data_IF_051100328155
#
_entry.id   IF_051100328155
#
_cell.length_a   1.000
_cell.length_b   1.000
_cell.length_c   1.000
_cell.angle_alpha   90.00
_cell.angle_beta   90.00
_cell.angle_gamma   90.00
#
_symmetry.space_group_name_H-M   'P 1'
#
loop_
_entity.id
_entity.type
_entity.pdbx_description
1 polymer ?
#
# COMPACT_ATOMS: atom_id res chain seq x y z
N UNK A 1 -13.05 -28.61 6.95
CA UNK A 1 -12.23 -28.30 5.66
C UNK A 1 -11.15 -28.09 6.75
N UNK A 2 -9.84 -28.21 6.67
CA UNK A 2 -8.94 -27.89 7.47
C UNK A 2 -8.27 -26.07 6.94
N UNK A 3 -7.80 -25.52 7.10
CA UNK A 3 -7.29 -24.68 6.94
C UNK A 3 -6.67 -24.27 5.32
N UNK A 4 -5.44 -25.55 5.81
CA UNK A 4 -4.72 -26.25 4.50
C UNK A 4 -5.68 -26.75 3.60
N UNK A 5 -6.95 -27.22 3.54
CA UNK A 5 -7.56 -27.91 2.62
C UNK A 5 -8.11 -26.93 1.85
N UNK A 6 -8.35 -25.42 2.63
CA UNK A 6 -9.03 -24.28 1.97
C UNK A 6 -8.35 -23.83 0.96
N UNK A 7 -6.78 -23.70 1.43
CA UNK A 7 -5.85 -23.10 0.19
C UNK A 7 -5.52 -24.00 -1.01
N UNK A 8 -5.69 -25.14 -0.87
CA UNK A 8 -5.94 -26.32 -2.31
C UNK A 8 -7.00 -26.72 -2.63
N UNK A 9 -8.16 -26.48 -2.57
CA UNK A 9 -9.73 -26.59 -2.64
C UNK A 9 -9.39 -26.05 -4.60
N UNK A 10 -10.00 -26.86 -5.11
CA UNK A 10 -10.46 -26.05 -6.63
C UNK A 10 -11.12 -24.88 -6.98
N UNK A 11 -12.03 -24.81 -6.24
CA UNK A 11 -13.04 -24.15 -5.61
C UNK A 11 -12.66 -22.38 -5.35
N UNK A 12 -11.45 -22.57 -4.07
CA UNK A 12 -10.39 -21.43 -3.73
C UNK A 12 -9.41 -21.18 -5.08
N UNK A 13 -8.68 -21.94 -5.65
CA UNK A 13 -7.79 -22.03 -6.75
C UNK A 13 -8.66 -21.20 -7.86
N UNK A 14 -9.82 -21.40 -7.93
CA UNK A 14 -10.26 -21.00 -9.43
C UNK A 14 -10.86 -19.23 -8.42
N UNK A 15 -11.67 -19.02 -7.46
CA UNK A 15 -12.09 -17.72 -6.93
C UNK A 15 -10.22 -16.93 -7.04
N UNK A 16 -9.02 -17.50 -6.59
CA UNK A 16 -7.84 -17.05 -6.44
C UNK A 16 -7.58 -16.43 -8.07
N UNK A 17 -7.74 -17.38 -8.97
CA UNK A 17 -7.34 -17.48 -10.00
C UNK A 17 -8.46 -15.92 -10.85
N UNK A 18 -10.31 -15.84 -10.81
CA UNK A 18 -10.47 -14.70 -10.79
C UNK A 18 -9.90 -13.57 -9.93
N UNK A 19 -9.52 -13.28 -9.49
CA UNK A 19 -9.09 -12.31 -8.32
C UNK A 19 -7.99 -11.87 -9.02
N UNK A 20 -6.63 -12.83 -9.69
CA UNK A 20 -5.53 -12.34 -9.92
C UNK A 20 -5.54 -11.93 -11.55
N UNK A 21 -6.82 -12.08 -12.37
CA UNK A 21 -7.13 -11.82 -13.53
C UNK A 21 -7.50 -10.68 -13.81
N UNK A 22 -8.34 -10.04 -12.85
CA UNK A 22 -9.14 -9.12 -12.75
C UNK A 22 -8.15 -7.83 -13.04
N UNK A 23 -8.64 -6.96 -14.08
CA UNK A 23 -8.10 -6.42 -14.96
C UNK A 23 -6.67 -6.20 -15.44
N UNK A 24 -6.61 -7.91 -16.05
CA UNK A 24 -5.27 -7.95 -16.53
C UNK A 24 -5.61 -9.07 -17.25
N UNK A 25 -6.56 -9.56 -17.91
CA UNK A 25 -6.75 -10.49 -18.95
C UNK A 25 -6.26 -10.15 -20.12
N UNK A 26 -5.61 -9.01 -20.43
CA UNK A 26 -5.07 -8.65 -21.98
C UNK A 26 -3.35 -9.21 -21.92
N UNK A 27 -2.99 -9.26 -20.50
CA UNK A 27 -1.65 -9.77 -20.18
C UNK A 27 -1.54 -11.31 -21.25
N UNK A 28 -0.08 -11.64 -21.62
CA UNK A 28 -0.39 -12.74 -22.31
C UNK A 28 0.03 -14.09 -21.53
N UNK A 29 0.94 -13.51 -19.91
CA UNK A 29 0.96 -14.94 -19.01
C UNK A 29 -0.53 -14.82 -18.67
N UNK A 30 -1.44 -14.36 -18.69
CA UNK A 30 -3.10 -14.68 -17.70
C UNK A 30 -3.56 -15.56 -19.10
N UNK A 31 -3.31 -15.31 -20.07
CA UNK A 31 -4.55 -15.65 -21.07
C UNK A 31 -3.59 -17.23 -21.24
N UNK A 32 -2.16 -17.39 -21.49
CA UNK A 32 -1.81 -18.71 -21.08
C UNK A 32 -2.15 -19.63 -20.25
N UNK A 33 -2.53 -18.76 -18.71
CA UNK A 33 -2.77 -19.39 -18.00
C UNK A 33 -4.59 -19.74 -18.05
N UNK A 34 -4.87 -19.46 -18.94
CA UNK A 34 -6.24 -19.60 -18.97
C UNK A 34 -6.96 -20.69 -20.18
N UNK A 35 -5.78 -20.87 -21.53
CA UNK A 35 -6.40 -21.93 -21.84
C UNK A 35 -6.16 -22.83 -21.64
N UNK A 36 -5.44 -23.69 -20.50
CA UNK A 36 -5.09 -24.98 -19.65
C UNK A 36 -5.94 -24.87 -18.20
N UNK A 37 -6.99 -24.05 -18.08
CA UNK A 37 -7.88 -23.43 -16.74
C UNK A 37 -7.27 -24.47 -15.77
N UNK A 38 -8.55 -25.53 -16.23
CA UNK A 38 -9.02 -26.59 -15.17
C UNK A 38 -7.75 -27.61 -14.93
N UNK A 39 -7.11 -27.95 -16.21
CA UNK A 39 -5.45 -28.87 -15.98
C UNK A 39 -4.53 -28.23 -14.62
N UNK A 40 -4.43 -26.79 -14.87
CA UNK A 40 -3.70 -26.49 -14.27
C UNK A 40 -4.06 -25.68 -12.92
N UNK A 41 -5.10 -26.15 -12.82
CA UNK A 41 -5.78 -25.35 -11.28
C UNK A 41 -5.60 -26.81 -10.64
N UNK A 42 -6.22 -27.91 -11.65
CA UNK A 42 -5.98 -29.63 -10.35
C UNK A 42 -4.53 -29.84 -10.26
N UNK A 43 -3.64 -29.60 -11.20
CA UNK A 43 -2.10 -29.83 -11.07
C UNK A 43 -1.81 -29.24 -9.92
N UNK A 44 -1.83 -27.60 -9.87
CA UNK A 44 -1.77 -26.77 -8.55
C UNK A 44 -2.58 -27.40 -7.09
N UNK A 45 -3.43 -27.83 -7.03
CA UNK A 45 -3.89 -28.38 -6.13
C UNK A 45 -3.37 -30.01 -5.60
N UNK A 46 -3.20 -30.19 -6.88
CA UNK A 46 -2.53 -31.99 -6.65
C UNK A 46 -1.01 -31.13 -5.80
N UNK A 47 0.05 -30.46 -6.32
CA UNK A 47 1.30 -29.88 -5.83
C UNK A 47 1.33 -29.95 -4.30
N UNK A 48 0.47 -28.93 -4.16
CA UNK A 48 0.10 -28.14 -2.77
C UNK A 48 -0.38 -29.25 -1.93
N UNK A 49 -1.57 -30.45 -2.28
CA UNK A 49 -1.94 -31.06 -1.31
C UNK A 49 -0.90 -32.30 -1.34
N UNK A 50 0.16 -33.06 -2.00
CA UNK A 50 1.42 -33.54 -1.72
C UNK A 50 2.75 -32.78 -1.57
N UNK A 51 2.73 -31.65 -1.34
CA UNK A 51 4.07 -30.85 -0.76
C UNK A 51 4.82 -30.60 -1.63
N UNK A 52 4.35 -30.90 -3.09
CA UNK A 52 5.44 -30.99 -4.58
C UNK A 52 5.50 -29.50 -5.23
N UNK A 53 5.13 -28.75 -4.12
CA UNK A 53 4.81 -27.33 -4.89
C UNK A 53 5.63 -26.63 -4.89
N UNK A 54 6.42 -26.04 -5.75
CA UNK A 54 7.64 -24.86 -5.97
C UNK A 54 7.14 -23.95 -6.40
N UNK A 55 8.28 -22.67 -5.58
CA UNK A 55 7.88 -21.44 -6.46
C UNK A 55 8.84 -21.15 -7.80
N UNK A 56 8.12 -20.26 -8.82
CA UNK A 56 8.86 -20.05 -9.68
C UNK A 56 9.99 -18.95 -9.86
N UNK A 57 11.31 -19.15 -10.09
CA UNK A 57 12.19 -17.86 -10.40
C UNK A 57 11.02 -16.46 -10.48
N UNK A 58 11.61 -15.45 -10.17
CA UNK A 58 10.91 -14.10 -9.46
C UNK A 58 11.09 -13.13 -11.16
N UNK A 59 10.04 -12.71 -11.86
CA UNK A 59 10.71 -11.77 -12.62
C UNK A 59 10.76 -10.39 -11.90
N UNK A 60 12.00 -9.66 -12.01
CA UNK A 60 12.33 -8.19 -11.84
C UNK A 60 12.58 -7.33 -12.77
N UNK A 61 11.83 -6.42 -12.02
CA UNK A 61 11.89 -5.13 -13.45
C UNK A 61 12.00 -3.99 -12.36
N UNK A 62 12.79 -2.65 -12.59
CA UNK A 62 12.54 -1.58 -12.23
C UNK A 62 11.35 -0.17 -12.29
N UNK A 63 10.84 0.17 -11.56
CA UNK A 63 9.89 1.26 -11.60
C UNK A 63 10.63 2.68 -11.09
N UNK A 64 10.15 3.44 -11.21
CA UNK A 64 10.72 4.84 -11.02
C UNK A 64 9.59 5.93 -10.61
N UNK A 65 8.25 5.69 -10.77
CA UNK A 65 7.57 6.41 -10.28
C UNK A 65 6.72 6.01 -8.75
N UNK A 66 6.65 6.15 -7.87
CA UNK A 66 6.59 7.98 -7.80
C UNK A 66 8.52 7.74 -6.91
N UNK A 67 9.65 6.74 -6.76
CA UNK A 67 10.59 6.43 -6.23
C UNK A 67 10.62 5.10 -7.21
N UNK A 68 12.36 5.16 -7.62
CA UNK A 68 13.20 3.72 -8.05
C UNK A 68 12.43 3.06 -6.96
N UNK A 69 11.71 1.18 -7.47
CA UNK A 69 11.89 0.48 -6.43
C UNK A 69 12.04 -0.55 -7.51
N UNK A 70 12.68 -1.85 -6.81
CA UNK A 70 13.02 -3.05 -7.25
C UNK A 70 11.71 -3.64 -7.23
N UNK A 71 11.04 -4.05 -8.20
CA UNK A 71 9.62 -5.32 -7.98
C UNK A 71 10.11 -6.84 -8.43
N UNK A 72 9.52 -7.79 -7.66
CA UNK A 72 9.42 -8.84 -8.49
C UNK A 72 8.17 -9.84 -8.43
N UNK A 73 8.25 -9.49 -9.58
CA UNK A 73 7.03 -10.16 -10.18
C UNK A 73 6.52 -11.64 -10.28
N UNK A 74 5.85 -12.35 -9.30
CA UNK A 74 5.48 -14.22 -9.13
C UNK A 74 5.36 -14.19 -10.47
N UNK A 75 5.13 -15.41 -10.38
CA UNK A 75 4.58 -16.37 -12.11
C UNK A 75 3.27 -16.34 -11.94
N UNK A 76 2.55 -16.57 -12.71
CA UNK A 76 0.68 -16.44 -12.94
C UNK A 76 0.44 -17.42 -11.69
N UNK A 77 0.75 -18.69 -12.17
CA UNK A 77 0.33 -19.99 -11.06
C UNK A 77 0.92 -19.18 -9.73
N UNK A 78 1.78 -18.77 -9.62
CA UNK A 78 2.15 -18.55 -8.17
C UNK A 78 1.51 -17.54 -7.49
N UNK A 79 1.03 -16.68 -8.47
CA UNK A 79 -0.34 -15.67 -7.67
C UNK A 79 -1.59 -15.62 -7.71
N UNK A 80 -1.45 -17.13 -8.01
CA UNK A 80 -3.25 -17.91 -8.13
C UNK A 80 -2.80 -18.17 -6.46
N UNK A 81 -2.01 -19.40 -6.53
CA UNK A 81 -1.40 -19.88 -4.92
C UNK A 81 -1.66 -19.22 -3.82
N UNK A 82 -0.75 -17.78 -3.98
CA UNK A 82 -0.62 -16.62 -2.59
C UNK A 82 -2.20 -15.76 -2.64
N UNK A 83 -2.56 -15.73 -3.70
CA UNK A 83 -4.26 -15.37 -3.57
C UNK A 83 -5.08 -16.52 -2.39
N UNK A 84 -5.24 -17.28 -3.40
CA UNK A 84 -5.76 -18.68 -2.33
C UNK A 84 -5.44 -18.57 -0.83
N UNK A 85 -3.66 -18.54 -0.88
CA UNK A 85 -3.57 -18.36 0.96
C UNK A 85 -3.83 -17.09 1.69
N UNK A 86 -3.63 -16.05 0.81
CA UNK A 86 -4.05 -14.73 1.54
C UNK A 86 -5.73 -15.03 1.82
N UNK A 87 -6.95 -14.91 1.02
CA UNK A 87 -7.82 -14.82 0.88
C UNK A 87 -8.37 -15.94 1.81
N UNK A 88 -8.04 -17.29 2.27
CA UNK A 88 -8.39 -18.54 2.79
C UNK A 88 -7.72 -18.71 4.33
N UNK A 89 -6.72 -17.90 4.45
CA UNK A 89 -6.05 -17.94 5.65
C UNK A 89 -5.63 -16.67 6.53
N UNK A 90 -5.08 -16.26 5.56
CA UNK A 90 -3.82 -15.25 6.40
C UNK A 90 -4.66 -13.97 6.25
N UNK A 91 -5.43 -13.64 5.83
CA UNK A 91 -6.35 -12.09 5.97
C UNK A 91 -7.51 -12.47 6.74
N UNK A 92 -8.32 -13.87 7.05
CA UNK A 92 -9.18 -13.79 8.21
C UNK A 92 -8.37 -14.16 9.35
N UNK A 93 -7.17 -14.74 9.31
CA UNK A 93 -6.71 -14.55 11.03
C UNK A 93 -5.79 -13.53 11.18
N UNK A 94 -4.89 -12.78 10.39
CA UNK A 94 -3.50 -12.44 11.06
C UNK A 94 -4.80 -11.03 11.21
N UNK A 95 -5.72 -10.21 10.28
CA UNK A 95 -6.16 -9.33 10.48
C UNK A 95 -7.26 -8.90 11.84
N UNK A 96 -7.31 -10.25 12.46
CA UNK A 96 -7.84 -10.26 14.08
C UNK A 96 -7.42 -9.47 14.74
N UNK A 97 -5.93 -9.42 15.06
CA UNK A 97 -5.38 -8.76 16.04
C UNK A 97 -5.18 -7.04 15.14
N UNK A 98 -5.39 -6.75 14.22
CA UNK A 98 -5.15 -5.47 13.62
C UNK A 98 -5.71 -4.71 14.48
N UNK A 99 -5.11 -3.46 14.91
CA UNK A 99 -5.69 -1.99 15.82
C UNK A 99 -6.57 -1.56 14.10
N UNK A 100 -7.37 -0.85 14.63
CA UNK A 100 -8.97 -0.23 13.57
C UNK A 100 -7.99 1.25 12.88
N UNK A 101 -6.83 1.88 13.58
CA UNK A 101 -6.28 2.85 12.77
C UNK A 101 -4.73 2.02 12.22
N UNK A 102 -4.91 0.57 11.67
CA UNK A 102 -3.90 0.39 10.60
C UNK A 102 -4.65 0.20 9.76
N UNK A 103 -4.40 0.96 8.42
CA UNK A 103 -5.08 1.10 7.38
C UNK A 103 -4.76 1.01 5.97
N UNK A 104 -3.43 -0.01 5.71
CA UNK A 104 -3.45 -0.35 5.00
C UNK A 104 -3.76 -1.68 4.67
N UNK A 105 -3.82 -2.28 3.12
CA UNK A 105 -3.77 -3.89 2.41
C UNK A 105 -5.22 -4.45 3.59
N UNK A 106 -6.35 -4.58 3.56
CA UNK A 106 -6.89 -4.55 4.78
C UNK A 106 -8.61 -4.19 4.07
N UNK A 107 -9.79 -4.71 3.67
CA UNK A 107 -11.04 -4.70 3.36
C UNK A 107 -12.07 -3.84 4.01
N UNK A 108 -12.54 -3.12 3.12
CA UNK A 108 -12.50 -1.27 3.81
C UNK A 108 -12.05 -0.35 4.73
N UNK A 109 -10.87 -0.71 4.17
CA UNK A 109 -9.97 0.29 4.55
C UNK A 109 -8.62 0.82 3.42
N UNK A 110 -7.50 1.36 3.55
CA UNK A 110 -7.14 1.62 2.50
C UNK A 110 -6.77 3.82 2.67
N UNK A 111 -6.06 4.24 1.62
CA UNK A 111 -5.66 6.05 1.71
C UNK A 111 -6.82 6.84 1.94
N UNK A 112 -7.94 6.64 1.72
CA UNK A 112 -9.36 7.33 2.10
C UNK A 112 -10.12 7.10 3.34
N UNK A 113 -10.12 6.08 4.22
CA UNK A 113 -10.15 5.52 5.27
C UNK A 113 -9.03 6.74 6.08
N UNK A 114 -7.85 6.07 5.76
CA UNK A 114 -6.50 7.00 6.77
C UNK A 114 -6.60 8.31 6.64
N UNK A 115 -7.12 8.80 5.52
CA UNK A 115 -7.02 10.13 5.53
C UNK A 115 -8.22 10.67 6.36
N UNK A 116 -9.20 10.13 6.56
CA UNK A 116 -10.87 10.93 7.12
C UNK A 116 -10.48 10.36 8.45
N UNK A 117 -9.71 9.28 8.90
CA UNK A 117 -9.28 8.88 10.46
C UNK A 117 -8.17 10.21 11.01
N UNK A 118 -7.66 10.56 9.61
CA UNK A 118 -6.60 11.88 10.38
C UNK A 118 -7.09 13.02 10.53
N UNK A 119 -8.25 13.32 10.02
CA UNK A 119 -8.84 14.34 10.18
C UNK A 119 -10.32 14.20 11.14
N UNK A 120 -10.59 13.18 11.79
CA UNK A 120 -11.09 13.09 12.50
C UNK A 120 -10.54 12.94 14.02
N UNK A 121 -9.12 12.63 13.85
CA UNK A 121 -8.18 12.52 14.91
C UNK A 121 -7.96 14.34 15.46
N UNK A 122 -7.72 14.98 14.34
CA UNK A 122 -7.16 16.45 14.17
C UNK A 122 -8.63 17.11 14.51
N UNK A 123 -9.68 16.92 13.95
CA UNK A 123 -10.93 17.73 15.08
C UNK A 123 -11.41 17.26 16.72
N UNK A 124 -10.64 15.93 16.64
CA UNK A 124 -10.86 15.29 18.47
C UNK A 124 -9.48 15.70 19.43
N UNK A 125 -8.78 16.02 18.85
CA UNK A 125 -7.52 16.85 19.15
C UNK A 125 -7.85 18.33 19.62
N UNK A 126 -7.89 18.88 18.67
CA UNK A 126 -8.98 20.27 18.81
C UNK A 126 -9.92 20.40 19.58
N UNK A 127 -11.09 20.17 19.60
CA UNK A 127 -12.09 20.34 20.47
C UNK A 127 -11.40 20.01 22.08
N UNK A 128 -10.58 19.19 22.51
CA UNK A 128 -9.91 19.06 23.76
C UNK A 128 -8.73 20.00 24.13
N UNK A 129 -7.68 20.56 22.95
CA UNK A 129 -6.65 21.01 23.37
C UNK A 129 -6.57 22.00 22.75
N UNK A 130 -7.99 22.67 21.55
CA UNK A 130 -7.12 23.82 20.77
C UNK A 130 -5.65 23.49 19.39
N UNK A 131 -5.52 24.28 19.10
CA UNK A 131 -4.49 24.31 17.69
C UNK A 131 -3.05 23.79 18.20
N UNK A 132 -3.11 23.81 19.90
CA UNK A 132 -1.34 23.84 20.30
C UNK A 132 -1.28 22.63 20.16
N UNK A 133 -0.50 21.54 20.02
CA UNK A 133 0.18 20.35 19.91
C UNK A 133 1.24 19.91 18.84
N UNK A 134 1.62 18.90 19.00
CA UNK A 134 2.68 18.51 18.28
C UNK A 134 2.05 17.24 17.20
N UNK A 135 2.50 17.09 16.41
CA UNK A 135 3.05 15.74 15.50
C UNK A 135 3.69 14.86 15.41
N UNK A 136 4.03 13.35 15.56
CA UNK A 136 5.46 13.03 15.22
C UNK A 136 4.88 12.28 13.93
N UNK A 137 5.84 12.31 13.29
CA UNK A 137 5.46 11.78 11.86
C UNK A 137 7.07 10.86 11.85
N UNK A 138 6.49 9.22 10.78
CA UNK A 138 7.64 8.41 11.33
C UNK A 138 7.47 8.15 10.16
N UNK A 139 8.60 7.19 9.72
CA UNK A 139 8.23 6.17 8.72
C UNK A 139 9.87 5.04 8.83
N UNK A 140 9.40 3.90 8.57
CA UNK A 140 10.25 2.63 8.31
C UNK A 140 11.21 2.86 6.92
N UNK A 141 12.75 3.07 7.56
CA UNK A 141 13.96 2.47 6.62
C UNK A 141 13.86 1.67 5.98
N UNK A 142 13.50 1.76 4.17
CA UNK A 142 13.88 0.64 3.64
C UNK A 142 12.90 -0.83 3.84
N UNK A 143 11.80 -0.47 4.47
CA UNK A 143 10.74 -1.60 5.40
C UNK A 143 10.49 -3.07 5.07
N UNK A 144 10.25 -3.45 3.68
CA UNK A 144 10.23 -4.32 2.58
C UNK A 144 11.67 -4.65 2.63
N UNK A 145 12.91 -4.38 2.10
CA UNK A 145 14.03 -4.92 2.65
C UNK A 145 14.77 -5.39 3.78
N UNK A 146 13.72 -4.56 5.01
CA UNK A 146 14.86 -4.94 6.17
C UNK A 146 13.86 -6.20 7.23
N UNK A 147 12.68 -6.40 6.29
CA UNK A 147 11.74 -7.90 7.34
C UNK A 147 12.70 -8.60 7.43
N UNK A 148 12.82 -9.51 8.85
CA UNK A 148 13.86 -10.74 8.85
C UNK A 148 13.15 -11.94 8.91
N UNK A 149 13.67 -12.96 8.03
CA UNK A 149 12.60 -13.78 7.84
C UNK A 149 12.55 -14.94 9.15
N UNK A 150 13.57 -14.81 10.25
CA UNK A 150 13.55 -15.58 11.40
C UNK A 150 12.28 -14.62 12.13
N UNK A 151 12.47 -13.45 12.61
CA UNK A 151 11.21 -12.59 13.29
C UNK A 151 9.51 -12.60 12.59
N UNK A 152 9.94 -12.76 11.35
CA UNK A 152 8.47 -12.80 10.48
C UNK A 152 7.93 -14.41 10.65
N UNK A 153 8.87 -15.26 10.77
CA UNK A 153 8.34 -16.61 10.82
C UNK A 153 7.71 -16.79 12.45
N UNK A 154 8.59 -16.34 13.13
CA UNK A 154 8.20 -16.33 14.31
C UNK A 154 6.46 -16.15 15.19
N UNK A 155 6.13 -14.88 14.56
CA UNK A 155 5.09 -13.92 14.55
C UNK A 155 4.48 -14.52 13.80
N UNK A 156 3.94 -15.69 12.60
CA UNK A 156 3.41 -16.33 12.16
C UNK A 156 3.24 -17.52 12.81
N UNK A 157 4.06 -18.02 13.64
CA UNK A 157 3.78 -19.11 14.53
C UNK A 157 2.83 -18.56 15.50
N UNK A 158 2.64 -17.66 15.69
CA UNK A 158 2.07 -17.25 16.92
C UNK A 158 0.63 -17.00 16.80
N UNK A 159 0.26 -17.02 15.27
CA UNK A 159 -0.87 -16.60 14.97
C UNK A 159 -1.74 -18.02 14.06
N UNK A 160 -0.67 -18.72 13.97
CA UNK A 160 -0.92 -20.02 12.53
C UNK A 160 -0.25 -21.00 13.25
N UNK A 161 -1.05 -22.56 13.61
CA UNK A 161 -0.60 -23.63 13.93
C UNK A 161 -0.19 -24.82 13.16
N UNK A 162 -0.88 -24.69 12.25
CA UNK A 162 -1.39 -25.66 11.29
C UNK A 162 -0.18 -26.15 10.26
N UNK A 163 0.57 -27.09 10.65
CA UNK A 163 2.26 -27.31 10.66
C UNK A 163 1.91 -27.12 8.40
N UNK A 164 1.12 -28.20 7.90
CA UNK A 164 0.52 -27.88 6.49
C UNK A 164 0.80 -26.51 5.50
N UNK A 165 -0.22 -25.56 6.42
CA UNK A 165 0.04 -23.85 6.14
C UNK A 165 0.82 -23.17 6.34
N UNK A 166 1.86 -23.55 7.39
CA UNK A 166 3.38 -22.97 7.60
C UNK A 166 4.19 -23.48 6.85
N UNK A 167 4.40 -25.08 6.18
CA UNK A 167 5.18 -25.09 4.74
C UNK A 167 4.91 -24.34 4.23
N UNK A 168 3.43 -24.40 3.48
CA UNK A 168 3.51 -23.04 2.32
C UNK A 168 4.28 -21.42 2.25
N UNK A 169 3.92 -21.36 3.93
CA UNK A 169 4.12 -19.97 4.06
C UNK A 169 5.49 -19.41 4.49
N UNK A 170 6.32 -20.65 4.87
CA UNK A 170 7.71 -20.85 4.39
C UNK A 170 8.77 -20.76 2.75
N UNK A 171 7.81 -21.75 2.62
CA UNK A 171 8.68 -21.87 1.07
C UNK A 171 8.31 -20.22 0.15
N UNK A 172 7.16 -19.93 0.54
CA UNK A 172 7.29 -18.43 0.27
C UNK A 172 8.16 -17.20 0.70
N UNK A 173 8.39 -17.52 1.77
CA UNK A 173 9.21 -16.23 2.74
C UNK A 173 10.63 -16.60 1.87
N UNK A 174 11.30 -17.87 1.97
CA UNK A 174 12.39 -18.23 1.42
C UNK A 174 12.64 -18.52 0.16
N UNK A 175 11.52 -18.35 -0.68
CA UNK A 175 12.04 -17.80 -2.18
C UNK A 175 12.56 -16.63 -2.39
N UNK A 176 13.49 -16.06 -1.71
CA UNK A 176 14.15 -15.09 -1.89
C UNK A 176 15.47 -15.12 -1.07
N UNK A 177 16.19 -14.74 -1.69
CA UNK A 177 17.79 -15.15 -1.22
C UNK A 177 18.32 -13.94 -0.42
N UNK A 178 18.67 -14.56 0.64
CA UNK A 178 19.01 -14.37 2.22
C UNK A 178 18.07 -14.28 3.06
N UNK A 179 18.21 -13.94 4.11
CA UNK A 179 17.12 -14.49 5.16
C UNK A 179 16.66 -12.77 6.21
N UNK A 180 16.85 -11.95 4.84
CA UNK A 180 16.33 -10.70 5.04
C UNK A 180 15.52 -9.95 4.01
N UNK A 181 14.53 -9.15 4.11
CA UNK A 181 13.85 -9.09 3.16
C UNK A 181 12.18 -9.81 2.13
N UNK A 182 11.50 -9.39 1.71
CA UNK A 182 10.33 -9.61 1.26
C UNK A 182 9.78 -9.19 0.19
N UNK A 183 9.52 -9.51 -0.73
CA UNK A 183 9.59 -9.73 -2.42
C UNK A 183 8.39 -7.83 -2.46
N UNK A 184 8.62 -7.01 -2.97
CA UNK A 184 7.46 -6.08 -3.20
C UNK A 184 6.97 -6.56 -4.58
N UNK A 185 5.82 -6.65 -4.82
CA UNK A 185 4.87 -7.20 -5.64
C UNK A 185 4.02 -8.66 -4.97
N UNK A 186 4.65 -9.49 -4.24
CA UNK A 186 3.71 -10.35 -3.65
C UNK A 186 2.61 -10.08 -3.03
N UNK A 187 1.00 -10.32 -2.67
CA UNK A 187 0.35 -10.00 -2.17
C UNK A 187 0.21 -10.68 -0.49
N UNK A 188 0.78 -12.31 -0.60
CA UNK A 188 1.56 -12.34 1.22
C UNK A 188 2.64 -11.25 1.54
N UNK A 189 3.51 -10.59 1.24
CA UNK A 189 4.31 -9.57 1.51
C UNK A 189 3.51 -8.49 2.26
N UNK A 190 2.37 -8.01 1.41
CA UNK A 190 1.61 -7.04 2.40
C UNK A 190 0.77 -7.64 3.44
N UNK A 191 0.51 -8.63 3.44
CA UNK A 191 -0.02 -8.90 4.93
C UNK A 191 1.20 -9.48 6.09
N UNK A 192 1.80 -9.63 5.58
CA UNK A 192 3.41 -10.21 6.27
C UNK A 192 4.37 -8.91 6.90
N UNK A 193 4.05 -7.30 5.92
CA UNK A 193 4.34 -6.26 6.62
C UNK A 193 3.50 -5.59 7.43
N UNK A 194 2.18 -6.05 7.07
CA UNK A 194 0.88 -5.59 8.60
C UNK A 194 1.45 -5.96 10.00
N UNK A 195 1.31 -7.31 9.85
CA UNK A 195 1.88 -8.16 11.14
C UNK A 195 3.31 -7.90 11.63
N UNK A 196 4.28 -7.68 10.96
CA UNK A 196 5.55 -7.75 11.36
C UNK A 196 5.30 -6.33 12.11
N UNK A 197 4.60 -5.35 12.34
CA UNK A 197 4.36 -4.18 12.87
C UNK A 197 2.96 -4.04 13.83
N UNK A 198 2.35 -5.13 13.73
CA UNK A 198 1.21 -5.23 14.61
C UNK A 198 2.01 -5.29 15.89
N UNK A 199 3.11 -5.70 16.49
CA UNK A 199 2.71 -5.53 17.89
C UNK A 199 3.81 -3.58 18.25
N UNK A 200 3.92 -3.11 17.35
CA UNK A 200 3.98 -1.84 17.07
C UNK A 200 3.02 -1.08 17.61
N UNK A 201 1.98 -1.29 16.70
CA UNK A 201 0.68 -0.52 16.81
C UNK A 201 -0.15 -0.95 18.31
N UNK A 202 0.12 -1.95 18.89
CA UNK A 202 -0.49 -2.20 20.09
C UNK A 202 0.04 -1.51 21.21
N UNK A 203 1.76 -1.68 21.12
CA UNK A 203 2.76 -0.97 21.81
C UNK A 203 2.64 0.83 22.09
N UNK A 204 2.23 1.16 20.74
CA UNK A 204 1.80 2.79 21.05
C UNK A 204 0.33 3.01 21.62
N UNK A 205 -0.52 1.91 21.24
CA UNK A 205 -1.63 2.41 21.80
C UNK A 205 -2.06 1.76 22.96
N UNK A 206 -0.94 0.66 23.37
CA UNK A 206 -1.52 0.03 24.95
C UNK A 206 -0.39 1.05 25.96
N UNK A 207 0.91 0.98 25.52
CA UNK A 207 1.79 0.70 26.57
C UNK A 207 1.95 2.31 26.42
N UNK A 208 2.34 2.82 25.40
CA UNK A 208 2.41 4.26 25.21
C UNK A 208 1.42 5.11 25.17
N UNK A 209 0.19 4.66 25.41
CA UNK A 209 -1.24 5.48 25.63
C UNK A 209 -1.56 6.40 24.86
N UNK A 210 -1.05 6.55 23.24
CA UNK A 210 -1.01 7.64 22.94
C UNK A 210 -2.25 7.32 21.99
N UNK A 211 -3.58 8.47 22.29
CA UNK A 211 -4.74 7.83 21.60
C UNK A 211 -4.99 8.41 20.22
N UNK A 212 -4.60 9.50 19.29
CA UNK A 212 -4.43 9.84 18.18
C UNK A 212 -2.80 9.66 17.40
N UNK A 213 -3.34 8.18 17.25
CA UNK A 213 -2.24 6.75 16.28
C UNK A 213 -3.06 6.62 14.82
N UNK A 214 -1.83 6.62 13.91
CA UNK A 214 -2.86 5.85 12.83
C UNK A 214 -1.18 5.39 12.02
N UNK A 215 -1.34 4.78 11.26
CA UNK A 215 -0.42 3.57 10.15
C UNK A 215 -0.75 3.09 9.21
N UNK A 216 -0.25 3.40 8.32
CA UNK A 216 -0.21 3.15 6.72
C UNK A 216 0.95 2.50 6.29
N UNK A 217 1.21 0.97 6.12
CA UNK A 217 2.19 0.34 6.21
C UNK A 217 3.46 0.51 6.84
N UNK A 218 4.61 1.07 6.06
CA UNK A 218 5.71 1.47 7.20
C UNK A 218 5.75 3.21 7.75
N UNK A 219 4.46 3.85 7.10
CA UNK A 219 4.07 5.69 7.19
C UNK A 219 3.07 5.59 8.46
N UNK A 220 3.70 6.35 9.43
CA UNK A 220 2.47 6.63 10.87
C UNK A 220 2.57 7.42 10.92
N UNK A 221 1.89 8.47 11.96
CA UNK A 221 1.48 9.23 12.63
C UNK A 221 0.99 9.00 14.30
N UNK A 222 1.25 10.17 15.28
CA UNK A 222 1.18 10.57 16.59
C UNK A 222 0.97 12.02 16.72
N UNK A 223 -0.42 12.14 17.34
CA UNK A 223 -0.78 13.19 17.85
C UNK A 223 -0.34 13.53 18.87
N UNK A 224 0.21 14.74 19.96
CA UNK A 224 0.13 15.04 21.39
C UNK A 224 0.04 15.97 21.35
N UNK A 225 -0.68 16.53 22.79
CA UNK A 225 0.02 18.31 23.39
C UNK A 225 1.03 18.32 24.14
N UNK A 226 1.69 17.46 24.37
CA UNK A 226 3.19 17.53 24.95
C UNK A 226 4.17 17.19 23.79
N UNK A 227 5.08 18.01 23.53
CA UNK A 227 6.24 17.94 22.94
C UNK A 227 7.06 16.67 23.13
N UNK A 228 7.54 16.73 24.67
CA UNK A 228 8.29 16.39 25.34
C UNK A 228 8.04 14.59 25.43
N UNK A 229 6.92 14.21 25.80
CA UNK A 229 6.51 12.70 25.91
C UNK A 229 6.36 12.51 24.31
N UNK A 230 6.20 13.03 23.13
CA UNK A 230 6.20 12.93 21.70
C UNK A 230 7.77 12.33 21.22
N UNK A 231 8.40 13.17 22.39
CA UNK A 231 10.21 12.64 22.03
C UNK A 231 10.40 11.41 22.62
N UNK A 232 10.01 11.27 23.88
CA UNK A 232 9.91 10.09 24.57
C UNK A 232 9.41 8.95 24.02
N UNK A 233 8.39 9.56 23.70
CA UNK A 233 7.67 7.87 22.40
C UNK A 233 8.51 7.46 21.28
N UNK A 234 8.72 8.54 20.84
CA UNK A 234 9.97 8.26 19.51
C UNK A 234 11.08 7.74 20.11
N UNK A 235 11.72 7.64 21.02
CA UNK A 235 12.75 6.66 21.03
C UNK A 235 12.71 5.08 21.78
N UNK A 236 11.66 5.39 22.66
CA UNK A 236 10.39 3.84 22.55
C UNK A 236 10.09 3.41 21.63
N UNK A 237 10.06 3.92 20.33
CA UNK A 237 9.57 3.30 19.21
C UNK A 237 10.84 2.92 18.75
N UNK A 238 11.63 3.69 18.46
CA UNK A 238 13.41 3.66 18.00
C UNK A 238 13.77 2.48 18.59
N UNK A 239 13.72 2.34 19.63
CA UNK A 239 13.92 0.83 20.41
C UNK A 239 13.05 -0.40 19.84
N UNK A 240 12.05 -0.47 19.75
CA UNK A 240 11.18 -1.09 19.74
C UNK A 240 11.13 -1.64 18.18
N UNK A 241 11.53 -0.95 17.23
CA UNK A 241 11.78 -1.84 16.03
C UNK A 241 13.40 -1.93 15.61
N UNK A 242 13.97 -1.29 16.65
CA UNK A 242 15.21 -2.00 16.35
C UNK A 242 15.28 -3.25 16.75
N UNK A 243 14.50 -3.81 17.74
CA UNK A 243 15.27 -5.19 18.14
C UNK A 243 14.35 -6.15 17.51
N UNK A 244 13.20 -5.42 16.33
CA UNK A 244 13.09 -6.47 15.17
C UNK A 244 13.79 -5.90 14.04
N UNK A 245 15.17 -5.68 13.87
CA UNK A 245 15.96 -5.50 12.84
C UNK A 245 15.73 -4.16 11.92
N UNK A 246 14.80 -3.44 11.95
CA UNK A 246 13.97 -2.53 11.41
C UNK A 246 14.90 -0.91 12.21
N UNK A 247 14.60 -0.07 11.28
CA UNK A 247 15.36 1.11 12.11
C UNK A 247 14.24 2.45 10.94
N UNK A 248 14.26 3.53 12.31
CA UNK A 248 13.30 4.79 11.78
C UNK A 248 13.99 5.37 10.27
N UNK A 249 13.44 5.98 9.58
CA UNK A 249 14.00 6.64 8.71
C UNK A 249 14.36 8.29 9.11
N UNK A 250 15.63 8.76 8.83
CA UNK A 250 15.99 9.74 9.36
C UNK A 250 15.07 11.42 8.83
N UNK A 251 13.95 11.05 8.20
CA UNK A 251 12.94 12.18 8.32
C UNK A 251 11.94 11.99 9.17
N UNK A 252 12.35 10.82 10.37
CA UNK A 252 11.26 10.85 11.16
C UNK A 252 11.55 12.00 12.07
N UNK A 253 10.50 13.17 12.20
CA UNK A 253 10.24 14.36 13.38
C UNK A 253 9.43 14.45 13.69
N UNK A 254 9.50 15.67 14.63
CA UNK A 254 8.25 16.22 15.49
C UNK A 254 8.32 17.55 15.78
N UNK A 255 6.94 18.11 15.07
CA UNK A 255 6.84 19.19 14.30
C UNK A 255 5.25 19.41 14.71
N UNK A 256 5.17 20.96 15.19
CA UNK A 256 3.69 21.93 15.44
C UNK A 256 2.83 21.15 14.90
N UNK A 257 1.66 20.90 15.54
CA UNK A 257 0.44 20.37 14.63
C UNK A 257 -0.39 21.28 13.65
N UNK A 258 0.05 22.91 13.82
CA UNK A 258 -0.22 24.03 13.20
C UNK A 258 0.00 23.85 11.90
N UNK A 259 1.25 23.25 11.80
CA UNK A 259 2.14 23.36 10.01
C UNK A 259 1.11 22.38 9.28
N UNK A 260 0.57 21.49 10.09
CA UNK A 260 -0.27 20.28 9.59
C UNK A 260 0.61 19.03 8.89
N UNK A 261 0.58 18.37 8.30
CA UNK A 261 1.14 16.62 8.18
C UNK A 261 1.07 16.58 6.36
N UNK A 262 2.10 15.56 5.93
CA UNK A 262 2.32 15.60 4.79
C UNK A 262 1.70 13.56 4.85
N UNK A 263 0.78 13.56 4.54
CA UNK A 263 -0.19 12.15 4.73
C UNK A 263 -0.70 11.28 3.28
N UNK A 264 -0.63 10.55 2.99
CA UNK A 264 -1.12 9.70 1.89
C UNK A 264 -1.45 10.81 0.58
N UNK A 265 -0.33 11.18 0.35
CA UNK A 265 -0.53 12.12 -1.17
C UNK A 265 -1.22 13.77 -0.51
N UNK A 266 -1.62 14.00 0.62
CA UNK A 266 -2.27 15.18 0.93
C UNK A 266 -1.38 15.65 2.13
N UNK A 267 -1.90 17.22 2.14
CA UNK A 267 -1.21 17.93 3.16
C UNK A 267 -2.39 18.16 3.77
N UNK A 268 -2.25 17.80 4.85
CA UNK A 268 -3.54 18.00 6.08
C UNK A 268 -3.56 18.87 7.17
N UNK A 269 -4.10 20.23 7.49
CA UNK A 269 -4.02 21.01 8.83
C UNK A 269 -5.05 21.34 8.91
N UNK A 270 -4.74 21.63 10.69
CA UNK A 270 -5.75 22.73 11.39
C UNK A 270 -5.82 24.43 11.05
N UNK A 271 -7.23 24.96 10.70
CA UNK A 271 -7.04 26.39 10.67
C UNK A 271 -7.30 26.66 12.30
N UNK A 272 -7.28 27.79 12.47
CA UNK A 272 -7.47 28.20 13.88
C UNK A 272 -8.86 28.55 13.88
N UNK A 273 -9.84 28.51 13.28
CA UNK A 273 -10.92 27.96 13.60
C UNK A 273 -11.57 26.40 13.98
N UNK A 274 -10.32 25.70 14.05
CA UNK A 274 -10.59 24.17 14.13
C UNK A 274 -11.31 23.43 12.90
N UNK A 275 -11.29 24.02 11.65
CA UNK A 275 -11.45 23.57 10.26
C UNK A 275 -10.61 22.53 10.61
N UNK A 276 -10.52 21.21 9.90
CA UNK A 276 -9.37 20.55 8.90
C UNK A 276 -9.64 20.57 7.46
N UNK A 277 -8.29 21.42 6.69
CA UNK A 277 -7.82 21.31 5.41
C UNK A 277 -7.08 20.26 5.00
N UNK A 278 -7.85 19.28 3.97
CA UNK A 278 -6.52 19.09 3.22
C UNK A 278 -6.63 19.11 1.45
N UNK A 279 -5.07 19.69 1.35
CA UNK A 279 -4.93 20.32 0.20
C UNK A 279 -3.82 18.61 -0.42
N UNK A 280 -3.83 18.64 -1.88
CA UNK A 280 -3.07 18.06 -2.98
C UNK A 280 -1.49 18.29 -2.84
N UNK A 281 -0.65 17.53 -2.55
CA UNK A 281 0.55 18.03 -2.74
C UNK A 281 1.37 18.37 -3.55
N UNK A 282 1.98 19.76 -3.28
CA UNK A 282 2.61 20.89 -4.51
C UNK A 282 3.08 19.85 -5.73
N UNK A 283 4.23 18.92 -5.07
CA UNK A 283 5.05 17.68 -6.25
C UNK A 283 3.74 16.83 -6.93
N UNK A 284 2.40 16.50 -5.96
CA UNK A 284 1.62 15.71 -6.97
C UNK A 284 1.10 16.82 -8.25
N UNK A 285 0.48 18.11 -8.08
CA UNK A 285 0.31 19.06 -9.11
C UNK A 285 0.98 19.27 -9.98
N UNK A 286 2.19 19.44 -9.79
CA UNK A 286 3.47 19.67 -10.57
C UNK A 286 3.81 18.36 -11.60
N UNK A 287 3.49 17.55 -10.76
CA UNK A 287 4.00 15.93 -11.67
C UNK A 287 3.11 15.59 -12.11
N UNK A 288 1.62 16.14 -12.00
CA UNK A 288 0.74 16.21 -12.95
C UNK A 288 0.76 17.02 -14.03
N UNK A 289 0.56 18.07 -13.95
CA UNK A 289 1.43 19.33 -15.14
C UNK A 289 2.04 18.48 -15.93
N UNK A 290 3.14 17.87 -15.71
CA UNK A 290 4.64 17.54 -16.48
C UNK A 290 4.04 16.32 -17.08
N UNK A 291 3.47 15.44 -16.39
CA UNK A 291 2.58 14.26 -17.31
C UNK A 291 1.38 14.34 -18.34
N UNK A 292 0.61 15.66 -17.96
CA UNK A 292 -0.27 15.79 -19.08
C UNK A 292 0.18 16.46 -20.48
N UNK A 293 1.08 17.38 -20.04
CA UNK A 293 2.37 18.23 -21.19
C UNK A 293 3.16 16.84 -21.77
N UNK A 294 3.36 16.03 -21.87
CA UNK A 294 4.34 14.90 -22.27
C UNK A 294 3.06 14.30 -23.06
N UNK A 295 2.21 13.46 -21.94
CA UNK A 295 0.84 13.20 -22.85
C UNK A 295 0.46 13.53 -23.94
N UNK A 296 -0.14 14.76 -24.09
CA UNK A 296 -0.50 15.32 -25.04
C UNK A 296 0.32 15.59 -26.01
N UNK A 297 1.40 15.56 -25.67
CA UNK A 297 3.09 15.68 -27.01
C UNK A 297 2.67 13.90 -27.71
N UNK A 298 2.78 12.61 -26.92
CA UNK A 298 2.35 11.95 -27.51
C UNK A 298 1.53 11.31 -28.44
N UNK A 299 0.32 12.08 -27.92
CA UNK A 299 -0.89 12.06 -28.71
C UNK A 299 -1.03 12.74 -29.87
N UNK A 300 -0.46 14.02 -30.00
CA UNK A 300 -0.67 14.57 -31.30
C UNK A 300 0.94 13.97 -32.04
N UNK A 301 1.44 12.85 -31.47
CA UNK A 301 2.44 12.14 -32.18
C UNK A 301 1.87 10.99 -32.53
N UNK A 302 0.84 10.25 -32.76
CA UNK A 302 -0.02 9.37 -32.97
C UNK A 302 0.38 8.59 -31.99
N UNK A 303 1.46 8.60 -30.95
CA UNK A 303 2.22 7.25 -29.94
C UNK A 303 0.74 6.98 -29.19
N UNK A 304 -0.09 7.14 -28.84
CA UNK A 304 -1.25 6.98 -27.90
C UNK A 304 -2.45 7.47 -28.20
N UNK A 305 -3.75 7.16 -27.86
CA UNK A 305 -4.85 7.45 -28.17
C UNK A 305 -5.33 8.65 -26.97
N UNK A 306 -6.25 9.56 -27.95
CA UNK A 306 -7.11 10.33 -26.76
C UNK A 306 -7.42 10.12 -25.22
N UNK A 307 -8.10 8.67 -25.23
CA UNK A 307 -8.44 7.85 -24.18
C UNK A 307 -7.30 7.44 -22.93
N UNK A 308 -5.89 6.95 -23.72
CA UNK A 308 -5.50 7.08 -22.64
C UNK A 308 -4.81 8.17 -21.59
N UNK A 309 -4.71 9.30 -22.43
CA UNK A 309 -4.57 11.24 -21.75
C UNK A 309 -5.45 11.28 -20.80
N UNK A 310 -6.73 11.13 -20.95
CA UNK A 310 -8.22 11.11 -20.33
C UNK A 310 -8.17 10.30 -18.77
N UNK A 311 -7.89 9.11 -19.31
CA UNK A 311 -7.76 8.06 -18.48
C UNK A 311 -6.84 8.36 -17.41
N UNK A 312 -5.50 8.76 -17.28
CA UNK A 312 -4.40 9.04 -16.48
C UNK A 312 -4.47 10.72 -16.09
N UNK A 313 -5.32 11.12 -16.74
CA UNK A 313 -5.83 12.90 -16.15
C UNK A 313 -7.11 12.50 -15.26
N UNK A 314 -8.24 11.98 -15.34
CA UNK A 314 -8.98 11.47 -13.92
C UNK A 314 -8.84 10.62 -13.00
N UNK A 315 -8.30 9.47 -13.27
CA UNK A 315 -7.03 8.84 -12.24
C UNK A 315 -6.72 10.43 -11.02
N UNK A 316 -6.07 10.82 -11.69
CA UNK A 316 -5.61 11.99 -10.89
C UNK A 316 -6.50 12.92 -9.94
N UNK A 317 -7.55 13.13 -11.03
CA UNK A 317 -8.72 14.00 -10.43
C UNK A 317 -9.33 13.41 -9.73
N UNK A 318 -9.98 11.96 -9.46
CA UNK A 318 -10.37 11.36 -8.84
C UNK A 318 -9.94 11.43 -6.96
N UNK A 319 -8.50 11.17 -7.14
CA UNK A 319 -7.58 11.11 -6.03
C UNK A 319 -7.60 12.80 -5.65
N UNK A 320 -7.21 13.81 -6.47
CA UNK A 320 -7.66 15.61 -5.93
C UNK A 320 -8.85 15.87 -5.22
N UNK A 321 -10.23 15.24 -5.91
CA UNK A 321 -11.78 15.35 -5.02
C UNK A 321 -11.36 15.27 -4.06
N UNK A 322 -10.63 14.25 -3.39
CA UNK A 322 -11.03 13.48 -2.00
C UNK A 322 -10.05 14.61 -1.16
N UNK A 323 -9.81 16.14 -1.60
CA UNK A 323 -9.33 16.97 -0.54
C UNK A 323 -10.32 18.26 -0.70
N UNK A 324 -9.64 19.32 -0.19
CA UNK A 324 -10.14 20.82 -0.52
C UNK A 324 -9.50 21.51 -1.68
N UNK A 325 -10.29 20.74 -2.73
CA UNK A 325 -9.40 21.35 -4.26
C UNK A 325 -9.80 21.50 -5.27
N UNK A 326 -11.36 21.89 -5.12
CA UNK A 326 -11.79 22.14 -5.97
C UNK A 326 -11.76 23.18 -6.94
N UNK A 327 -10.94 24.55 -6.51
CA UNK A 327 -10.14 25.22 -7.52
C UNK A 327 -9.41 24.96 -8.23
N UNK A 328 -8.45 24.23 -7.37
CA UNK A 328 -7.00 22.93 -8.32
C UNK A 328 -7.68 22.45 -9.38
N UNK A 329 -8.70 22.04 -9.42
CA UNK A 329 -9.37 20.85 -10.16
C UNK A 329 -10.33 21.49 -11.55
N UNK A 330 -10.86 22.66 -11.13
CA UNK A 330 -11.04 23.70 -12.13
C UNK A 330 -10.12 24.05 -13.33
N UNK A 331 -8.55 24.54 -12.92
CA UNK A 331 -7.24 25.60 -13.27
C UNK A 331 -6.96 23.72 -14.16
N UNK A 332 -7.44 22.65 -13.33
CA UNK A 332 -6.34 21.56 -14.41
C UNK A 332 -7.09 21.39 -15.30
N UNK A 333 -8.55 20.92 -15.27
CA UNK A 333 -9.62 20.88 -16.29
C UNK A 333 -9.26 21.72 -17.39
N UNK A 334 -9.26 22.90 -17.11
CA UNK A 334 -8.74 24.15 -17.82
C UNK A 334 -7.66 23.95 -18.55
N UNK A 335 -6.64 23.59 -17.67
CA UNK A 335 -5.26 23.08 -18.50
C UNK A 335 -5.20 22.01 -19.34
N UNK A 336 -5.89 21.16 -18.88
CA UNK A 336 -6.23 19.52 -19.79
C UNK A 336 -6.86 20.17 -21.12
N UNK A 337 -7.89 20.81 -20.70
CA UNK A 337 -9.17 20.70 -22.08
C UNK A 337 -8.21 22.22 -23.35
N UNK A 338 -7.10 22.90 -22.67
CA UNK A 338 -6.19 23.54 -23.75
C UNK A 338 -5.16 22.60 -24.18
N UNK A 339 -4.38 22.18 -23.89
CA UNK A 339 -3.43 21.26 -24.24
C UNK A 339 -3.98 20.44 -24.96
N UNK A 340 -5.26 19.47 -24.70
CA UNK A 340 -6.09 18.72 -26.38
C UNK A 340 -6.17 19.60 -27.50
N UNK A 341 -6.69 20.90 -27.35
CA UNK A 341 -7.50 21.31 -28.34
C UNK A 341 -6.46 22.18 -29.00
N UNK A 342 -5.17 22.57 -27.95
CA UNK A 342 -4.01 23.35 -29.24
C UNK A 342 -3.28 22.12 -29.95
N UNK A 343 -3.40 20.74 -29.91
CA UNK A 343 -3.10 19.51 -30.40
C UNK A 343 -3.50 18.85 -31.38
N UNK A 344 -4.80 19.67 -31.35
CA UNK A 344 -5.72 18.89 -32.34
C UNK A 344 -5.71 19.48 -33.73
N UNK A 345 -5.89 21.24 -33.63
CA UNK A 345 -5.46 21.96 -34.07
C UNK A 345 -4.34 21.83 -35.09
N UNK A 346 -3.36 21.51 -34.59
CA UNK A 346 -2.05 21.36 -34.57
C UNK A 346 -1.75 20.27 -36.32
N UNK A 347 -2.24 19.33 -36.01
CA UNK A 347 -2.90 18.08 -36.28
C UNK A 347 -3.96 18.29 -37.87
N UNK A 348 -4.63 19.01 -37.46
CA UNK A 348 -4.99 19.23 -38.79
C UNK A 348 -4.70 20.58 -39.64
N UNK A 349 -3.76 20.77 -39.20
CA UNK A 349 -2.90 21.85 -40.21
C UNK A 349 -1.52 20.68 -41.01
N UNK A 350 -1.32 19.51 -40.32
CA UNK A 350 -0.46 18.87 -40.80
C UNK A 350 -1.23 17.75 -42.34
N UNK A 351 -2.44 17.55 -42.36
CA UNK A 351 -3.25 16.94 -43.02
C UNK A 351 -3.77 18.04 -44.70
#
# INVERSE_FOLDING_TARGET
MTDFEKIHSFESLYNAYRKARQGKRWKGAAAKFEVNLLEALNLLSAQIRTKRYTMSPYNTFEVYEPKRRVVMSNSYKDKVVQHSLCDNVLEPILTRSFIRDNYASQVGKGTHYGLDRLQEFMRRFYRKNGIDGWILKGDISKYFYSIRHDVLKTLIREKITDPDVLWLIDLIIDSTEGNVGIPIGNQTSQLFALLYLDGLDHFVKEKLGIKYYGRYMDDFFLIHHDKAYLQECRKQIEAFVQARGLSLNAKTNIFPLKHGVDFLGFHTYLTESGAVIRKVRRRSKNNMKRKLKKLAALHAAGRIDAKTVEQSYQSWRGHAEKGNSYHLIQRTDQYYNRLMKSKEAAQCQKH
#
